data_IF_387075318047
#
_entry.id   IF_387075318047
#
_cell.length_a   1.000
_cell.length_b   1.000
_cell.length_c   1.000
_cell.angle_alpha   90.00
_cell.angle_beta   90.00
_cell.angle_gamma   90.00
#
_symmetry.space_group_name_H-M   'P 1'
#
loop_
_entity.id
_entity.type
_entity.pdbx_description
1 polymer ?
#
# COMPACT_ATOMS: atom_id res chain seq x y z
N UNK A 1 -72.36 -7.35 14.83
CA UNK A 1 -71.45 -7.78 13.31
C UNK A 1 -70.35 -7.45 14.25
N UNK A 2 -69.61 -8.80 13.96
CA UNK A 2 -67.92 -8.26 14.42
C UNK A 2 -67.42 -8.22 12.97
N UNK A 3 -66.80 -6.70 12.64
CA UNK A 3 -65.66 -6.50 11.35
C UNK A 3 -64.27 -7.68 11.86
N UNK A 4 -64.01 -8.31 10.99
CA UNK A 4 -62.34 -9.08 11.18
C UNK A 4 -61.96 -8.00 10.66
N UNK A 5 -60.54 -7.48 11.37
CA UNK A 5 -59.12 -6.84 11.01
C UNK A 5 -58.47 -7.56 10.39
N UNK A 6 -58.56 -8.16 9.01
CA UNK A 6 -57.18 -9.01 8.55
C UNK A 6 -55.71 -7.68 8.56
N UNK A 7 -55.24 -8.53 9.78
CA UNK A 7 -53.66 -8.27 9.63
C UNK A 7 -52.70 -8.98 9.08
N UNK A 8 -52.44 -7.98 7.69
CA UNK A 8 -51.57 -8.52 6.83
C UNK A 8 -50.06 -7.82 7.40
N UNK A 9 -49.47 -8.84 7.74
CA UNK A 9 -48.45 -9.18 7.53
C UNK A 9 -47.06 -9.24 6.55
N UNK A 10 -46.53 -8.23 6.20
CA UNK A 10 -45.50 -7.96 5.17
C UNK A 10 -44.12 -8.27 5.87
N UNK A 11 -43.63 -9.44 5.28
CA UNK A 11 -42.19 -9.60 5.36
C UNK A 11 -41.35 -9.33 4.71
N UNK A 12 -41.19 -7.89 4.84
CA UNK A 12 -40.40 -7.27 4.03
C UNK A 12 -38.50 -8.23 4.49
N UNK A 13 -38.50 -8.74 3.03
CA UNK A 13 -37.04 -9.21 3.32
C UNK A 13 -36.18 -8.57 3.01
N UNK A 14 -35.23 -8.08 3.72
CA UNK A 14 -34.22 -7.25 3.90
C UNK A 14 -33.14 -8.32 3.50
N UNK A 15 -32.66 -7.68 2.01
CA UNK A 15 -31.86 -8.36 1.13
C UNK A 15 -30.44 -7.25 1.55
N UNK A 16 -29.39 -7.44 1.88
CA UNK A 16 -28.22 -7.44 2.63
C UNK A 16 -27.68 -8.12 1.38
N UNK A 17 -27.85 -6.79 0.27
CA UNK A 17 -26.45 -6.57 -0.68
C UNK A 17 -25.29 -5.95 0.00
N UNK A 18 -24.60 -6.98 0.60
CA UNK A 18 -22.96 -7.47 1.04
C UNK A 18 -22.28 -6.42 -0.01
N UNK A 19 -21.78 -4.94 -0.05
CA UNK A 19 -21.10 -4.48 -0.49
C UNK A 19 -19.52 -5.64 -0.64
N UNK A 20 -19.33 -6.15 -1.42
CA UNK A 20 -17.68 -5.94 -0.84
C UNK A 20 -17.26 -4.99 -1.62
N UNK A 21 -16.75 -4.17 -0.73
CA UNK A 21 -15.85 -3.09 -1.41
C UNK A 21 -14.72 -3.20 -0.79
N UNK A 22 -14.23 -3.26 -2.15
CA UNK A 22 -12.18 -4.02 -2.41
C UNK A 22 -11.92 -2.85 -1.87
N UNK A 23 -10.90 -3.14 -0.94
CA UNK A 23 -10.21 -1.81 -0.18
C UNK A 23 -9.33 -1.19 -1.08
N UNK A 24 -9.54 -0.66 -2.30
CA UNK A 24 -8.63 -0.35 -3.00
C UNK A 24 -8.05 1.38 -2.46
N UNK A 25 -6.92 1.11 -3.08
CA UNK A 25 -5.72 2.63 -2.17
C UNK A 25 -6.01 3.44 -2.89
N UNK A 26 -6.40 5.23 -3.25
CA UNK A 26 -6.32 6.17 -4.09
C UNK A 26 -4.85 5.99 -4.19
N UNK A 27 -4.39 6.56 -4.88
CA UNK A 27 -3.10 7.09 -5.62
C UNK A 27 -2.12 7.79 -5.18
N UNK A 28 -2.61 8.88 -4.35
CA UNK A 28 -2.29 10.02 -3.44
C UNK A 28 -2.03 9.11 -1.89
N UNK A 29 -2.25 7.96 -2.02
CA UNK A 29 -1.80 6.69 -0.66
C UNK A 29 -0.18 6.40 -0.90
N UNK A 30 -0.25 6.14 -2.22
CA UNK A 30 1.70 5.63 -2.37
C UNK A 30 2.67 6.41 -1.72
N UNK A 31 3.13 7.02 -0.56
CA UNK A 31 3.69 7.41 -0.14
C UNK A 31 4.36 6.41 0.71
N UNK A 32 6.09 6.74 0.91
CA UNK A 32 6.46 5.65 1.83
C UNK A 32 8.07 6.98 2.15
N UNK A 33 8.27 7.00 3.41
CA UNK A 33 9.45 8.14 3.87
C UNK A 33 9.11 9.48 2.97
N UNK A 34 7.99 9.78 2.96
CA UNK A 34 7.87 11.25 2.49
C UNK A 34 7.50 11.36 0.33
N UNK A 35 7.92 10.33 0.14
CA UNK A 35 8.61 10.02 -1.31
C UNK A 35 7.15 9.32 -1.83
N UNK A 36 6.58 10.13 -2.65
CA UNK A 36 5.69 9.66 -3.35
C UNK A 36 5.97 8.52 -4.89
N UNK A 37 5.19 7.66 -4.81
CA UNK A 37 5.36 6.97 -6.12
C UNK A 37 5.34 8.05 -7.46
N UNK A 38 6.16 8.16 -8.84
CA UNK A 38 6.37 8.95 -9.46
C UNK A 38 7.12 10.45 -9.43
N UNK A 39 7.81 10.24 -7.83
CA UNK A 39 8.47 11.54 -7.86
C UNK A 39 9.95 11.33 -8.39
N UNK A 40 10.54 12.56 -8.87
CA UNK A 40 11.80 12.24 -9.43
C UNK A 40 13.14 11.69 -8.74
N UNK A 41 14.04 11.49 -9.24
CA UNK A 41 15.70 11.40 -8.27
C UNK A 41 15.75 12.35 -7.69
N UNK A 42 15.24 13.62 -8.09
CA UNK A 42 16.33 14.92 -7.48
C UNK A 42 15.36 15.26 -6.27
N UNK A 43 13.65 14.83 -6.15
CA UNK A 43 13.26 15.04 -5.03
C UNK A 43 13.69 14.07 -4.11
N UNK A 44 13.83 12.87 -4.03
CA UNK A 44 14.54 11.79 -3.27
C UNK A 44 16.22 12.75 -3.00
N UNK A 45 17.12 12.79 -3.82
CA UNK A 45 17.73 13.43 -3.06
C UNK A 45 18.17 14.61 -2.70
N UNK A 46 17.02 15.48 -2.76
CA UNK A 46 16.89 16.45 -2.12
C UNK A 46 16.24 16.45 -0.70
N UNK A 47 15.42 15.20 -0.18
CA UNK A 47 15.00 14.59 0.86
C UNK A 47 15.98 13.85 1.89
N UNK A 48 16.52 13.15 0.74
CA UNK A 48 17.61 12.22 1.61
C UNK A 48 19.02 12.30 1.34
N UNK A 49 19.37 13.35 0.38
CA UNK A 49 20.75 13.50 0.22
C UNK A 49 21.17 12.10 -0.73
N UNK A 50 22.83 12.62 -0.94
CA UNK A 50 23.73 11.70 -1.82
C UNK A 50 23.12 9.72 -1.01
N UNK A 51 22.97 8.79 -1.95
CA UNK A 51 22.77 7.55 -1.36
C UNK A 51 23.77 7.10 -1.19
N UNK A 52 23.74 6.28 -0.18
CA UNK A 52 25.26 5.36 0.14
C UNK A 52 25.65 4.14 -1.20
N UNK A 53 24.49 3.66 -1.50
CA UNK A 53 24.37 3.20 -2.89
C UNK A 53 23.91 3.36 -4.21
N UNK A 54 24.37 3.42 -5.29
CA UNK A 54 23.62 3.41 -5.91
C UNK A 54 24.14 2.24 -7.19
N UNK A 55 23.28 2.12 -7.95
CA UNK A 55 23.05 0.82 -9.08
C UNK A 55 22.02 1.20 -9.72
N UNK A 56 22.56 0.96 -11.54
CA UNK A 56 22.20 1.55 -12.86
C UNK A 56 22.59 0.81 -13.75
N UNK A 57 21.28 0.11 -14.14
CA UNK A 57 21.11 -0.98 -15.49
C UNK A 57 20.00 -0.20 -16.60
N UNK A 58 20.80 -0.62 -17.16
CA UNK A 58 20.01 -0.21 -18.84
C UNK A 58 19.21 -1.72 -18.69
N UNK A 59 17.66 -1.47 -19.06
CA UNK A 59 16.71 -2.41 -19.32
C UNK A 59 16.27 -2.38 -20.67
N UNK A 60 15.78 -3.44 -21.42
CA UNK A 60 14.84 -2.73 -22.59
C UNK A 60 13.79 -2.22 -22.85
N UNK A 61 13.31 -1.90 -21.39
CA UNK A 61 11.88 -0.77 -21.16
C UNK A 61 12.24 0.33 -20.27
N UNK A 62 13.85 0.37 -20.39
CA UNK A 62 13.97 1.83 -19.75
C UNK A 62 15.43 1.68 -18.51
N UNK A 63 16.01 2.83 -18.27
CA UNK A 63 17.08 3.37 -17.47
C UNK A 63 16.41 2.77 -16.23
N UNK A 64 17.05 2.12 -15.68
CA UNK A 64 16.93 1.81 -14.37
C UNK A 64 17.65 1.88 -13.29
N UNK A 65 17.46 2.49 -11.97
CA UNK A 65 17.96 3.26 -11.35
C UNK A 65 17.97 2.60 -9.78
N UNK A 66 18.48 2.00 -8.93
CA UNK A 66 18.27 2.19 -7.31
C UNK A 66 19.34 2.50 -6.51
N UNK A 67 18.59 3.42 -5.46
CA UNK A 67 19.27 4.06 -4.59
C UNK A 67 18.76 3.40 -3.44
N UNK A 68 19.89 3.25 -2.60
CA UNK A 68 19.81 2.40 -1.02
C UNK A 68 20.29 3.70 -0.01
N UNK A 69 19.69 3.54 0.94
CA UNK A 69 20.25 4.83 1.99
C UNK A 69 19.62 3.65 3.74
N UNK A 70 20.72 3.96 4.30
CA UNK A 70 21.58 3.17 5.26
C UNK A 70 21.01 1.35 4.18
N UNK A 71 20.97 0.40 5.25
CA UNK A 71 20.41 -0.63 4.66
C UNK A 71 18.93 -1.34 4.76
N UNK A 72 17.73 0.01 5.18
CA UNK A 72 17.08 -0.54 5.33
C UNK A 72 15.72 0.64 4.77
N UNK A 73 15.81 1.40 3.44
CA UNK A 73 15.14 1.95 2.74
C UNK A 73 15.82 1.92 1.20
N UNK A 74 15.11 1.76 0.63
CA UNK A 74 15.26 1.64 -0.74
C UNK A 74 14.50 2.13 -1.83
N UNK A 75 15.07 2.71 -3.01
CA UNK A 75 13.95 3.55 -4.00
C UNK A 75 14.56 2.93 -5.11
N UNK A 76 13.82 2.45 -6.06
CA UNK A 76 14.05 2.01 -7.36
C UNK A 76 13.20 2.86 -8.57
N UNK A 77 14.23 3.61 -9.17
CA UNK A 77 13.55 4.53 -10.37
C UNK A 77 13.68 3.79 -11.61
N UNK A 78 12.87 4.30 -12.56
CA UNK A 78 12.74 3.77 -14.05
C UNK A 78 12.56 4.95 -14.46
N UNK A 79 13.13 5.24 -15.68
CA UNK A 79 13.77 6.50 -16.66
C UNK A 79 13.25 7.98 -15.42
N UNK A 80 14.16 8.11 -14.40
CA UNK A 80 14.15 9.30 -13.23
C UNK A 80 12.88 9.29 -12.55
N UNK A 81 12.00 8.24 -12.67
CA UNK A 81 10.94 8.24 -11.29
C UNK A 81 10.71 7.51 -10.72
N UNK A 82 10.58 7.44 -9.32
CA UNK A 82 10.20 6.39 -8.53
C UNK A 82 9.05 5.28 -8.83
N UNK A 83 9.58 4.31 -8.78
CA UNK A 83 8.63 3.26 -9.36
C UNK A 83 8.26 2.31 -8.08
N UNK A 84 9.52 2.06 -7.01
CA UNK A 84 9.09 1.41 -6.28
C UNK A 84 10.09 1.68 -5.09
N UNK A 85 9.23 1.83 -3.63
CA UNK A 85 10.11 2.26 -2.49
C UNK A 85 9.69 1.13 -1.61
N UNK A 86 11.22 0.94 -0.94
CA UNK A 86 10.72 -0.36 -0.21
C UNK A 86 11.48 -0.03 0.73
N UNK A 87 10.60 -0.31 2.31
CA UNK A 87 11.45 -0.09 3.88
C UNK A 87 11.18 -1.25 4.68
N UNK A 88 12.57 -1.99 5.05
CA UNK A 88 12.76 -3.11 5.76
C UNK A 88 13.57 -3.19 7.39
N UNK A 89 14.22 -3.80 7.81
CA UNK A 89 14.71 -4.15 9.05
C UNK A 89 14.43 -2.68 10.16
N UNK A 90 15.08 -1.87 10.03
CA UNK A 90 14.93 -0.82 11.09
C UNK A 90 14.55 0.14 10.80
N UNK A 91 13.56 0.37 9.78
CA UNK A 91 13.80 1.84 8.94
C UNK A 91 12.46 2.63 9.43
N UNK A 92 12.80 4.11 9.99
CA UNK A 92 11.63 4.64 10.86
C UNK A 92 10.95 5.46 9.73
N UNK A 93 10.84 4.60 8.56
CA UNK A 93 9.77 5.29 7.11
C UNK A 93 8.87 5.07 7.48
N UNK A 94 7.35 5.97 7.09
CA UNK A 94 5.99 5.77 7.30
C UNK A 94 5.15 6.12 6.14
N UNK A 95 4.05 5.38 5.81
CA UNK A 95 3.25 5.64 4.43
C UNK A 95 2.46 6.82 5.01
N UNK A 96 1.96 7.54 4.27
CA UNK A 96 1.17 8.47 4.66
C UNK A 96 0.04 8.72 5.56
N UNK A 97 -0.88 7.20 5.40
CA UNK A 97 -1.67 7.00 6.87
C UNK A 97 -0.79 6.97 7.95
N UNK A 98 0.61 6.98 8.34
CA UNK A 98 1.32 6.74 9.53
C UNK A 98 1.77 5.29 9.79
N UNK A 99 1.52 4.70 8.76
CA UNK A 99 1.79 2.78 8.98
C UNK A 99 3.56 2.63 9.13
N UNK A 100 4.27 2.31 9.84
CA UNK A 100 5.36 2.00 9.79
C UNK A 100 6.14 0.30 10.44
N UNK A 101 7.06 0.29 10.73
CA UNK A 101 7.17 -1.24 10.77
C UNK A 101 7.66 -0.95 12.28
N UNK A 102 7.19 -2.65 13.01
CA UNK A 102 7.10 -2.67 14.58
C UNK A 102 5.81 -2.68 14.81
N UNK A 103 4.90 -1.74 13.66
CA UNK A 103 3.51 -1.58 14.24
C UNK A 103 2.32 -3.01 14.58
N UNK A 104 1.52 -3.00 15.13
CA UNK A 104 0.49 -4.06 14.87
C UNK A 104 -0.62 -4.10 13.34
N UNK A 105 -0.43 -5.04 12.91
CA UNK A 105 -0.97 -5.49 12.02
C UNK A 105 -2.35 -4.77 11.53
N UNK A 106 -3.18 -4.69 13.17
CA UNK A 106 -4.77 -4.60 13.51
C UNK A 106 -4.32 -2.81 12.48
N UNK A 107 -3.19 -2.05 12.91
CA UNK A 107 -3.11 -0.49 12.26
C UNK A 107 -3.62 -0.54 10.79
N UNK A 108 -3.29 -1.41 10.03
CA UNK A 108 -3.29 -1.84 8.68
C UNK A 108 -5.00 -1.99 8.27
N UNK A 109 -6.30 -2.47 9.05
CA UNK A 109 -6.98 -2.39 9.07
C UNK A 109 -8.12 -1.19 9.38
N UNK A 110 -7.10 -0.71 10.73
CA UNK A 110 -7.58 0.87 10.89
C UNK A 110 -7.25 1.91 9.85
N UNK A 111 -6.25 1.79 8.91
CA UNK A 111 -5.87 3.08 7.96
C UNK A 111 -5.73 2.53 6.75
N UNK A 112 -6.22 1.17 6.33
CA UNK A 112 -7.03 1.02 4.44
C UNK A 112 -7.94 0.12 4.49
N UNK A 113 -8.65 -0.49 5.70
CA UNK A 113 -9.64 -1.46 5.55
C UNK A 113 -9.08 -3.02 5.76
N UNK A 114 -9.57 -3.81 5.07
CA UNK A 114 -9.49 -5.06 4.79
C UNK A 114 -8.66 -5.23 3.42
N UNK A 115 -7.51 -5.39 3.29
CA UNK A 115 -6.81 -5.94 2.01
C UNK A 115 -7.50 -6.96 0.74
N UNK A 116 -6.83 -6.10 -0.31
CA UNK A 116 -7.50 -6.87 -1.41
C UNK A 116 -6.94 -8.52 -1.87
N UNK A 117 -5.78 -8.81 -1.20
CA UNK A 117 -5.34 -9.93 -1.08
C UNK A 117 -4.64 -10.22 -0.23
N UNK A 118 -4.59 -11.32 0.63
CA UNK A 118 -3.54 -11.91 1.44
C UNK A 118 -2.79 -13.01 0.65
N UNK A 119 -1.23 -13.33 0.42
CA UNK A 119 -0.79 -14.20 0.13
C UNK A 119 0.61 -14.55 1.09
N UNK A 120 0.42 -15.65 1.95
CA UNK A 120 1.05 -16.03 3.10
C UNK A 120 1.66 -14.72 4.43
N UNK A 121 2.51 -13.68 3.99
CA UNK A 121 2.55 -12.80 5.38
C UNK A 121 2.37 -11.85 4.62
N UNK A 122 1.95 -11.54 3.26
CA UNK A 122 1.94 -10.57 2.68
C UNK A 122 0.61 -10.01 2.29
N UNK A 123 0.27 -8.99 3.29
CA UNK A 123 -0.94 -8.21 3.24
C UNK A 123 -1.12 -6.91 1.92
N UNK A 124 -1.40 -7.34 0.52
CA UNK A 124 -1.80 -6.22 -0.57
C UNK A 124 -2.84 -5.43 -0.52
N UNK A 125 -2.95 -4.21 -0.77
CA UNK A 125 -3.91 -3.13 -1.19
C UNK A 125 -3.74 -2.36 -2.22
N UNK A 126 -4.01 -2.73 -3.81
CA UNK A 126 -4.08 -2.10 -4.77
C UNK A 126 -4.36 -0.73 -5.03
N UNK A 127 -4.06 0.13 -5.99
CA UNK A 127 -3.72 1.17 -6.19
C UNK A 127 -4.96 1.33 -6.79
N UNK A 128 -6.17 2.17 -7.11
CA UNK A 128 -6.98 2.56 -7.89
C UNK A 128 -6.69 2.90 -9.28
N UNK A 129 -7.47 1.95 -10.00
CA UNK A 129 -6.92 2.40 -11.69
C UNK A 129 -5.51 2.01 -11.95
N UNK A 130 -4.57 1.56 -11.19
CA UNK A 130 -2.95 1.19 -11.34
C UNK A 130 -2.97 -0.50 -11.55
N UNK A 131 -2.79 -1.11 -12.70
CA UNK A 131 -2.49 -2.47 -12.38
C UNK A 131 -1.07 -2.52 -12.08
N UNK A 132 -1.00 -3.61 -10.84
CA UNK A 132 0.34 -4.49 -10.16
C UNK A 132 1.01 -3.14 -9.26
N UNK A 133 0.23 -1.75 -9.19
CA UNK A 133 1.29 -1.08 -8.15
C UNK A 133 -0.17 -1.06 -6.71
N UNK A 134 0.53 -0.96 -5.85
CA UNK A 134 0.02 -0.61 -4.50
C UNK A 134 1.17 -0.26 -3.45
N UNK A 135 0.46 -0.62 -2.21
CA UNK A 135 0.84 -0.87 -1.07
C UNK A 135 1.12 -2.62 -0.52
N UNK A 136 2.18 -2.65 -0.31
CA UNK A 136 2.36 -4.22 0.56
C UNK A 136 3.25 -4.56 1.87
N UNK A 137 2.65 -5.23 2.66
CA UNK A 137 3.21 -5.51 4.03
C UNK A 137 3.29 -6.37 4.57
N UNK A 138 4.35 -7.01 4.43
CA UNK A 138 4.57 -8.27 5.00
C UNK A 138 4.51 -8.10 6.98
N UNK A 139 3.70 -9.18 6.93
CA UNK A 139 3.02 -9.44 8.62
C UNK A 139 3.68 -10.68 9.28
N UNK A 140 4.52 -10.29 10.33
CA UNK A 140 5.01 -12.09 10.56
C UNK A 140 4.80 -11.41 12.58
N UNK A 141 4.25 -12.57 12.97
CA UNK A 141 4.17 -12.49 14.46
C UNK A 141 3.18 -11.32 14.81
N UNK A 142 2.51 -10.80 14.04
CA UNK A 142 1.30 -9.78 13.91
C UNK A 142 1.81 -8.50 14.18
N UNK A 143 3.26 -8.38 13.55
CA UNK A 143 3.95 -6.94 13.38
C UNK A 143 4.29 -6.93 12.11
N UNK A 144 3.88 -5.97 11.68
CA UNK A 144 4.38 -5.02 10.35
C UNK A 144 6.58 -5.51 10.62
N UNK A 145 6.93 -5.79 9.35
CA UNK A 145 8.16 -6.11 8.70
C UNK A 145 8.98 -5.92 7.87
N UNK A 146 8.13 -5.88 6.86
CA UNK A 146 8.39 -4.68 5.46
C UNK A 146 7.52 -4.04 4.88
N UNK A 147 7.61 -3.12 4.18
CA UNK A 147 6.81 -2.17 3.61
C UNK A 147 7.69 -1.49 2.38
N UNK A 148 6.19 -2.19 1.16
CA UNK A 148 6.42 -1.71 -0.40
C UNK A 148 5.85 -1.06 -0.78
N UNK A 149 6.32 0.32 -1.47
CA UNK A 149 5.16 0.66 -2.26
C UNK A 149 5.48 1.28 -3.64
N UNK A 150 4.44 1.35 -4.41
CA UNK A 150 4.87 0.95 -5.92
C UNK A 150 4.47 -0.06 -6.58
N UNK A 151 5.38 -0.86 -7.50
CA UNK A 151 5.17 -1.94 -8.14
C UNK A 151 5.43 -3.17 -7.12
N UNK A 152 4.59 -3.77 -7.37
CA UNK A 152 4.54 -5.18 -6.55
C UNK A 152 5.02 -6.22 -6.92
N UNK A 153 5.73 -6.12 -7.94
CA UNK A 153 6.74 -7.51 -8.70
C UNK A 153 7.98 -7.35 -8.77
#
# INVERSE_FOLDING_TARGET
MMKKMLLSVITGSMVLVGSTCSATVPADQLVLGGIQYGASISAVESAYGAPRKSEREMKPYGDKVEYKYGNTLEFEFLNGKVVKIKADDYSDAKTKAGIGLGMDAAALKNAYGAPDAIHEEDHIYYAAGMQGIGLKFEVKYGKITDIKVGSLY
#
